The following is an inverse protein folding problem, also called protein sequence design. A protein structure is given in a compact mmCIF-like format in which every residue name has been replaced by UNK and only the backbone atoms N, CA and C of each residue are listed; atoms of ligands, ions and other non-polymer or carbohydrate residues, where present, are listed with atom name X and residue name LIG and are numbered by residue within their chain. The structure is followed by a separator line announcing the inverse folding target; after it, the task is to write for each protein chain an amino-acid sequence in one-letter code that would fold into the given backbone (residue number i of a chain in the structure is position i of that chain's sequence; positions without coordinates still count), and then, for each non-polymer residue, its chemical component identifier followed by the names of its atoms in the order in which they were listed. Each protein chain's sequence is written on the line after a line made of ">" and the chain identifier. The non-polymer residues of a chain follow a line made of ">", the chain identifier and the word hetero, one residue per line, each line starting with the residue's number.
data_IF_299866812503
#
_entry.id   IF_299866812503
#
_cell.length_a   1.000
_cell.length_b   1.000
_cell.length_c   1.000
_cell.angle_alpha   90.00
_cell.angle_beta   90.00
_cell.angle_gamma   90.00
#
_symmetry.space_group_name_H-M   'P 1'
#
loop_
_entity.id
_entity.type
_entity.pdbx_description
1 polymer ?
#
# COMPACT_ATOMS: atom_id res chain seq x y z
N UNK A 1 3.43 -18.94 12.01
CA UNK A 1 4.76 -19.77 12.50
C UNK A 1 4.69 -20.81 11.32
N UNK A 2 6.07 -20.72 10.42
CA UNK A 2 5.95 -21.92 9.44
C UNK A 2 8.18 -22.42 9.60
N UNK A 3 8.05 -23.23 8.72
CA UNK A 3 9.13 -23.35 8.41
C UNK A 3 9.86 -23.16 6.77
N UNK A 4 11.16 -22.32 6.64
CA UNK A 4 11.44 -21.98 5.45
C UNK A 4 12.83 -22.29 5.20
N UNK A 5 13.05 -23.57 4.51
CA UNK A 5 14.47 -24.60 4.19
C UNK A 5 14.96 -25.57 5.84
N UNK A 6 14.14 -25.47 6.60
CA UNK A 6 14.32 -25.96 7.99
C UNK A 6 14.41 -25.04 8.70
N UNK A 7 14.08 -23.74 8.87
CA UNK A 7 14.12 -22.39 9.78
C UNK A 7 13.07 -22.33 10.42
N UNK A 8 12.61 -22.27 11.43
CA UNK A 8 11.78 -21.77 12.32
C UNK A 8 11.18 -20.54 12.05
N UNK A 9 10.17 -19.97 11.37
CA UNK A 9 10.05 -18.32 10.77
C UNK A 9 8.98 -17.88 11.76
N UNK A 10 8.86 -16.72 12.11
CA UNK A 10 7.22 -16.51 12.25
C UNK A 10 7.02 -15.59 10.72
N UNK A 11 6.04 -15.70 10.34
CA UNK A 11 5.54 -15.17 9.31
C UNK A 11 3.95 -14.61 9.70
N UNK A 12 4.07 -13.15 9.15
CA UNK A 12 2.95 -12.31 8.81
C UNK A 12 2.49 -11.91 7.29
N UNK A 13 1.08 -12.33 7.20
CA UNK A 13 0.70 -12.30 5.97
C UNK A 13 -0.18 -11.20 5.83
N UNK A 14 -0.26 -10.27 5.04
CA UNK A 14 -1.57 -9.13 4.63
C UNK A 14 -2.98 -10.04 3.79
N UNK A 15 -3.88 -9.98 4.24
CA UNK A 15 -5.15 -10.24 3.42
C UNK A 15 -5.05 -9.70 2.27
N UNK A 16 -5.40 -10.19 1.08
CA UNK A 16 -5.53 -9.12 -0.07
C UNK A 16 -7.12 -9.20 -0.56
N UNK A 17 -7.88 -10.22 -0.01
CA UNK A 17 -9.10 -9.96 -0.29
C UNK A 17 -9.80 -9.09 0.71
N UNK A 18 -10.61 -8.25 0.31
CA UNK A 18 -12.30 -7.82 0.94
C UNK A 18 -12.60 -8.47 1.97
N UNK A 19 -12.77 -8.66 3.11
CA UNK A 19 -13.30 -9.35 4.10
C UNK A 19 -14.79 -8.31 4.91
N UNK A 20 -16.25 -9.47 4.80
CA UNK A 20 -17.08 -8.52 5.36
C UNK A 20 -17.09 -8.52 6.94
N UNK A 21 -17.29 -7.61 7.57
CA UNK A 21 -17.49 -7.06 8.62
C UNK A 21 -18.80 -7.26 9.51
N UNK A 22 -18.53 -8.61 10.23
CA UNK A 22 -19.50 -9.59 11.41
C UNK A 22 -20.26 -8.30 12.30
N UNK A 23 -21.52 -8.46 13.07
CA UNK A 23 -22.05 -7.73 13.71
C UNK A 23 -22.56 -6.60 13.30
N UNK A 24 -22.67 -5.54 14.70
CA UNK A 24 -23.01 -4.40 14.82
C UNK A 24 -21.49 -3.59 14.49
N UNK A 25 -21.82 -1.81 13.75
CA UNK A 25 -20.45 -1.61 13.93
C UNK A 25 -20.90 0.12 13.16
N UNK A 26 -20.46 0.78 14.43
CA UNK A 26 -20.63 2.06 13.75
C UNK A 26 -20.39 2.83 11.88
N UNK A 27 -21.36 3.66 11.93
CA UNK A 27 -21.47 4.20 10.44
C UNK A 27 -20.23 4.99 10.05
N UNK A 28 -19.62 5.32 11.44
CA UNK A 28 -18.58 6.26 10.77
C UNK A 28 -16.80 5.73 11.01
N UNK A 29 -17.23 4.47 10.56
CA UNK A 29 -16.28 2.97 10.80
C UNK A 29 -16.20 2.91 8.64
N UNK A 30 -15.40 2.04 8.61
CA UNK A 30 -15.18 1.15 7.36
C UNK A 30 -16.27 -0.15 7.45
N UNK A 31 -17.20 -0.13 6.39
CA UNK A 31 -18.14 -1.57 6.26
C UNK A 31 -17.33 -2.43 5.95
N UNK A 32 -16.59 -2.59 5.35
CA UNK A 32 -15.77 -3.88 5.14
C UNK A 32 -14.59 -3.73 5.67
N UNK A 33 -13.49 -5.17 5.80
CA UNK A 33 -12.45 -4.91 6.37
C UNK A 33 -11.41 -5.07 4.85
N UNK A 34 -10.95 -3.60 4.57
CA UNK A 34 -10.41 -3.23 2.94
C UNK A 34 -9.59 -4.70 3.23
N UNK A 35 -8.97 -4.60 1.80
CA UNK A 35 -7.54 -5.73 1.50
C UNK A 35 -6.60 -4.91 1.74
N UNK A 36 -5.36 -5.08 2.64
CA UNK A 36 -4.18 -4.86 2.80
C UNK A 36 -4.24 -3.46 3.82
N UNK A 37 -5.14 -3.39 4.10
CA UNK A 37 -5.04 -2.11 5.14
C UNK A 37 -4.98 -3.03 6.54
N UNK A 38 -4.42 -1.46 7.38
CA UNK A 38 -3.94 -1.54 9.09
C UNK A 38 -5.12 -1.35 9.77
N UNK A 39 -5.93 -1.66 10.34
CA UNK A 39 -7.00 -2.01 11.67
C UNK A 39 -6.21 -1.80 12.86
N UNK A 40 -7.02 -1.27 14.19
CA UNK A 40 -6.18 -1.26 15.38
C UNK A 40 -6.08 -2.19 16.11
N UNK A 41 -6.60 -3.44 15.63
CA UNK A 41 -6.65 -4.62 16.12
C UNK A 41 -5.86 -5.69 15.37
N UNK A 42 -6.04 -5.63 13.71
CA UNK A 42 -4.59 -6.06 13.07
C UNK A 42 -3.53 -5.28 13.23
N UNK A 43 -3.15 -4.06 13.33
CA UNK A 43 -1.89 -3.57 13.82
C UNK A 43 -1.52 -3.93 15.48
N UNK A 44 -2.29 -3.97 16.30
CA UNK A 44 -1.90 -4.49 17.61
C UNK A 44 -1.68 -6.19 17.63
N UNK A 45 -2.21 -6.79 16.94
CA UNK A 45 -1.70 -8.09 16.16
C UNK A 45 -0.52 -8.37 16.30
N UNK A 46 -0.35 -7.24 15.03
CA UNK A 46 0.74 -7.69 13.78
C UNK A 46 2.27 -7.32 14.73
N UNK A 47 2.22 -6.13 15.46
CA UNK A 47 3.34 -5.58 16.95
C UNK A 47 3.33 -6.68 17.68
N UNK A 48 2.58 -6.95 18.39
CA UNK A 48 2.16 -9.08 19.13
C UNK A 48 3.04 -10.05 18.86
N UNK A 49 2.61 -9.81 17.49
CA UNK A 49 3.25 -11.12 16.46
C UNK A 49 4.90 -10.89 16.47
N UNK A 50 5.45 -9.71 15.90
CA UNK A 50 7.01 -9.42 16.13
C UNK A 50 7.54 -9.36 17.19
N UNK A 51 6.85 -9.40 18.34
CA UNK A 51 7.37 -9.37 19.62
C UNK A 51 7.58 -10.41 20.55
N UNK A 52 6.52 -11.27 20.16
CA UNK A 52 6.86 -12.44 20.10
C UNK A 52 7.63 -13.44 19.65
N UNK A 53 8.02 -13.38 18.83
CA UNK A 53 9.48 -13.68 17.65
C UNK A 53 10.67 -13.12 17.93
N UNK A 54 10.85 -11.91 18.68
CA UNK A 54 12.24 -11.65 19.03
C UNK A 54 13.11 -12.59 19.97
N UNK A 55 14.23 -12.47 19.59
CA UNK A 55 15.51 -12.99 20.28
C UNK A 55 15.45 -14.31 20.26
N UNK A 56 14.38 -15.12 19.46
CA UNK A 56 13.87 -16.46 19.51
C UNK A 56 14.01 -17.07 17.48
N UNK A 57 12.81 -16.42 16.92
CA UNK A 57 13.05 -16.70 15.48
C UNK A 57 13.19 -15.32 14.50
N UNK A 58 13.53 -15.63 13.14
CA UNK A 58 13.03 -14.59 11.91
C UNK A 58 11.66 -14.06 11.97
N UNK A 59 11.30 -13.07 11.40
CA UNK A 59 10.16 -12.81 11.28
C UNK A 59 10.20 -12.43 9.62
N UNK A 60 9.57 -12.85 9.03
CA UNK A 60 9.06 -12.74 7.44
C UNK A 60 7.56 -11.95 7.15
N UNK A 61 7.32 -11.20 6.53
CA UNK A 61 6.22 -10.23 6.34
C UNK A 61 5.83 -10.26 5.13
N UNK A 62 5.03 -10.97 4.47
CA UNK A 62 4.67 -10.57 3.04
C UNK A 62 3.68 -9.66 2.62
N UNK A 63 4.12 -8.76 2.74
CA UNK A 63 3.89 -7.13 2.69
C UNK A 63 2.37 -6.99 1.64
N UNK A 64 1.41 -6.72 1.67
CA UNK A 64 0.52 -5.83 0.13
C UNK A 64 0.01 -4.70 1.59
N UNK A 65 0.68 -3.68 1.76
CA UNK A 65 -0.12 -2.16 2.38
C UNK A 65 -0.57 -1.63 1.83
N UNK A 66 -1.69 -1.19 2.06
CA UNK A 66 -2.28 0.20 1.63
C UNK A 66 -2.08 1.43 2.64
N UNK A 67 -1.79 0.68 4.02
CA UNK A 67 -2.02 2.16 4.56
C UNK A 67 -2.78 1.53 5.93
N UNK A 68 -3.26 2.74 6.75
CA UNK A 68 -3.91 2.49 7.96
C UNK A 68 -5.21 3.01 7.75
N UNK A 69 -6.22 2.38 8.04
CA UNK A 69 -6.96 3.34 8.82
C UNK A 69 -7.46 4.67 9.51
N UNK A 70 -8.06 5.49 8.26
CA UNK A 70 -8.09 6.66 8.85
C UNK A 70 -9.46 6.89 9.21
N UNK A 71 -10.51 6.08 9.67
CA UNK A 71 -12.18 6.29 10.19
C UNK A 71 -12.19 7.02 11.31
N UNK A 72 -12.87 7.64 11.41
CA UNK A 72 -13.35 8.35 13.16
C UNK A 72 -13.29 6.98 14.34
N UNK A 73 -13.81 5.90 13.77
CA UNK A 73 -13.82 5.39 14.57
C UNK A 73 -12.27 4.12 14.70
N UNK A 74 -11.78 3.74 13.57
CA UNK A 74 -10.43 3.72 13.94
C UNK A 74 -9.25 4.34 14.43
N UNK A 75 -9.72 5.69 14.69
CA UNK A 75 -8.53 6.60 15.55
C UNK A 75 -9.55 6.72 16.95
N UNK A 76 -10.62 6.89 17.23
CA UNK A 76 -10.91 6.44 18.28
C UNK A 76 -10.60 5.16 19.24
N UNK A 77 -10.67 4.41 18.48
CA UNK A 77 -9.96 2.90 18.22
C UNK A 77 -8.75 2.94 18.81
N UNK A 78 -7.92 3.41 18.96
CA UNK A 78 -6.42 3.82 19.31
C UNK A 78 -5.22 3.64 18.33
N UNK A 79 -6.06 3.83 16.94
CA UNK A 79 -5.12 3.07 16.03
C UNK A 79 -3.66 3.97 16.08
N UNK A 80 -3.61 5.19 16.10
CA UNK A 80 -2.37 5.90 16.70
C UNK A 80 -1.19 4.86 17.41
N UNK A 81 -1.31 4.86 18.40
CA UNK A 81 -0.64 3.84 19.05
C UNK A 81 -0.47 2.66 18.71
N UNK A 82 -1.72 1.80 18.31
CA UNK A 82 -1.31 0.61 17.65
C UNK A 82 -0.48 0.62 16.68
N UNK A 83 -0.68 1.34 15.84
CA UNK A 83 0.30 1.87 14.71
C UNK A 83 2.17 1.86 15.15
N UNK A 84 2.07 2.91 16.09
CA UNK A 84 3.74 2.84 16.52
C UNK A 84 3.91 1.91 17.27
N UNK A 85 3.05 1.22 18.17
CA UNK A 85 3.46 -0.44 18.82
C UNK A 85 3.72 -1.17 17.35
N UNK A 86 3.94 -0.68 16.49
CA UNK A 86 4.70 -1.98 14.98
C UNK A 86 6.11 -1.52 14.72
N UNK A 87 6.15 0.08 14.62
CA UNK A 87 7.61 0.76 14.68
C UNK A 87 8.13 0.31 16.21
N UNK A 88 7.87 0.47 17.35
CA UNK A 88 8.65 0.23 18.29
C UNK A 88 8.41 -1.50 18.65
N UNK A 89 8.19 -2.42 17.67
CA UNK A 89 7.96 -3.93 17.84
C UNK A 89 9.46 -4.05 16.80
N UNK A 90 9.33 -3.29 15.37
CA UNK A 90 10.46 -3.35 14.78
C UNK A 90 12.07 -2.85 15.27
N UNK A 91 11.91 -1.63 15.57
CA UNK A 91 12.80 -1.16 16.40
C UNK A 91 13.98 -1.92 17.35
N UNK A 92 12.94 -2.22 18.28
CA UNK A 92 13.57 -2.98 19.23
C UNK A 92 13.99 -4.73 19.40
N UNK A 93 13.30 -5.20 17.55
CA UNK A 93 13.34 -7.03 17.47
C UNK A 93 14.66 -7.09 17.41
N UNK A 94 14.95 -8.43 18.19
CA UNK A 94 16.30 -8.81 17.97
C UNK A 94 16.36 -10.11 17.33
N UNK A 95 17.39 -9.94 16.14
CA UNK A 95 17.11 -11.05 14.87
C UNK A 95 16.87 -10.67 13.39
N UNK A 96 16.70 -11.30 12.99
CA UNK A 96 16.31 -11.19 11.47
C UNK A 96 15.04 -10.70 10.94
N UNK A 97 15.05 -9.06 10.32
CA UNK A 97 13.63 -9.07 9.69
C UNK A 97 13.80 -9.40 8.11
N UNK A 98 12.76 -10.16 7.61
CA UNK A 98 12.78 -10.13 5.82
C UNK A 98 11.03 -9.43 5.65
N UNK A 99 11.33 -8.06 5.06
CA UNK A 99 10.21 -7.88 4.76
C UNK A 99 10.38 -7.28 3.06
N UNK A 100 8.72 -8.75 2.68
CA UNK A 100 8.94 -9.12 1.28
C UNK A 100 7.85 -8.26 0.86
N UNK A 101 7.88 -7.26 -0.46
CA UNK A 101 6.77 -6.55 -0.94
C UNK A 101 5.66 -7.50 -1.93
N UNK A 102 4.92 -7.53 -1.68
CA UNK A 102 4.13 -8.79 -2.53
C UNK A 102 3.51 -7.54 -4.14
N UNK A 103 3.03 -6.80 -3.42
CA UNK A 103 2.01 -5.77 -4.53
C UNK A 103 2.28 -4.58 -4.35
N UNK A 104 1.80 -4.01 -2.91
CA UNK A 104 1.82 -2.65 -2.55
C UNK A 104 2.18 -2.15 -1.28
N UNK A 105 3.33 -0.94 -1.41
CA UNK A 105 3.74 -0.69 0.00
C UNK A 105 3.61 0.52 -0.11
N UNK A 106 2.96 1.49 0.71
CA UNK A 106 2.61 3.06 0.33
C UNK A 106 2.06 3.66 2.35
N UNK A 107 2.51 4.58 1.88
CA UNK A 107 1.73 5.76 3.19
C UNK A 107 2.40 5.15 4.32
N UNK A 108 1.57 5.51 5.36
CA UNK A 108 1.98 5.25 6.93
C UNK A 108 2.69 3.88 7.37
N UNK A 109 2.35 2.94 6.67
CA UNK A 109 2.52 1.46 6.40
C UNK A 109 4.13 1.41 5.82
N UNK A 110 4.87 2.71 5.45
CA UNK A 110 6.18 2.31 5.05
C UNK A 110 6.96 3.21 6.19
N UNK A 111 6.13 4.24 6.84
CA UNK A 111 7.30 4.18 7.96
C UNK A 111 7.34 3.16 9.26
N UNK A 112 6.40 2.44 9.28
CA UNK A 112 6.49 1.62 10.72
C UNK A 112 6.92 0.37 10.10
N UNK A 113 7.69 -0.15 8.71
CA UNK A 113 8.40 -1.00 8.39
C UNK A 113 9.57 -0.36 7.79
N UNK A 114 9.43 0.46 7.61
CA UNK A 114 10.86 0.96 6.88
C UNK A 114 12.67 0.26 8.11
N UNK A 115 12.63 -0.21 6.59
CA UNK A 115 14.42 -0.25 7.07
C UNK A 115 15.15 0.32 7.49
N UNK A 116 15.08 1.57 7.64
CA UNK A 116 15.89 2.46 8.63
C UNK A 116 15.59 2.66 10.09
N UNK A 117 14.40 1.58 10.52
CA UNK A 117 14.00 1.28 11.81
C UNK A 117 14.84 0.31 12.71
N UNK A 118 15.69 -1.13 11.47
CA UNK A 118 16.26 -1.79 11.95
C UNK A 118 17.32 -2.45 11.21
N UNK A 119 18.57 -2.50 11.51
CA UNK A 119 19.78 -2.50 11.00
C UNK A 119 19.76 -4.13 10.32
N UNK A 120 19.36 -5.01 11.08
CA UNK A 120 18.84 -6.29 10.47
C UNK A 120 17.13 -6.72 9.90
N UNK A 121 16.97 -5.41 9.02
CA UNK A 121 15.77 -5.95 8.32
C UNK A 121 16.11 -5.82 6.82
N UNK A 122 15.82 -6.80 6.18
CA UNK A 122 16.46 -7.00 4.94
C UNK A 122 15.05 -6.62 4.08
N UNK A 123 14.56 -5.44 3.09
CA UNK A 123 13.71 -5.45 2.20
C UNK A 123 13.63 -5.90 1.05
N UNK A 124 12.72 -7.04 0.59
CA UNK A 124 12.72 -7.71 -0.57
C UNK A 124 11.69 -6.98 -1.73
N UNK A 125 11.56 -7.14 -3.00
CA UNK A 125 10.33 -6.46 -3.52
C UNK A 125 10.12 -7.91 -4.63
N UNK A 126 8.76 -8.01 -4.86
CA UNK A 126 8.36 -8.84 -6.06
C UNK A 126 8.80 -8.12 -7.84
N UNK A 127 9.16 -8.46 -8.51
CA UNK A 127 9.03 -7.93 -9.29
C UNK A 127 7.49 -7.25 -9.95
N UNK A 128 7.59 -5.67 -10.55
CA UNK A 128 6.05 -5.48 -10.91
C UNK A 128 5.54 -5.12 -9.75
N UNK A 129 5.71 -5.05 -8.65
CA UNK A 129 5.16 -4.28 -7.46
C UNK A 129 5.33 -3.08 -7.28
N UNK A 130 4.80 -2.09 -6.45
CA UNK A 130 4.78 -0.90 -5.96
C UNK A 130 5.05 0.10 -4.60
N UNK A 131 6.04 0.49 -4.67
CA UNK A 131 6.27 1.39 -3.32
C UNK A 131 6.25 3.02 -3.70
N UNK A 132 5.38 3.50 -2.74
CA UNK A 132 5.35 5.22 -2.80
C UNK A 132 4.66 5.61 -1.73
N UNK A 133 4.94 6.77 -1.45
CA UNK A 133 4.18 7.58 -0.95
C UNK A 133 2.51 7.44 -0.59
N UNK A 134 2.59 7.36 -1.57
CA UNK A 134 0.76 7.28 -2.18
C UNK A 134 0.44 6.52 -3.67
N UNK A 135 -0.83 5.87 -3.18
CA UNK A 135 -0.85 5.33 -4.90
C UNK A 135 -1.57 5.95 -5.60
N UNK A 136 -1.40 5.40 -7.03
CA UNK A 136 -1.80 5.84 -8.04
C UNK A 136 -3.02 6.73 -8.34
N UNK A 137 -4.06 6.25 -7.90
CA UNK A 137 -5.74 6.71 -7.95
C UNK A 137 -5.73 7.71 -7.14
N UNK A 138 -5.37 7.26 -5.68
CA UNK A 138 -5.67 8.77 -4.72
C UNK A 138 -4.78 10.30 -5.35
N UNK A 139 -3.34 9.53 -5.91
CA UNK A 139 -2.74 10.95 -6.52
C UNK A 139 -2.96 11.63 -7.23
N UNK A 140 -4.07 11.06 -8.23
CA UNK A 140 -4.55 11.45 -9.51
C UNK A 140 -6.08 12.17 -8.97
N UNK A 141 -6.46 11.73 -7.99
CA UNK A 141 -8.06 12.42 -7.17
C UNK A 141 -7.42 13.56 -6.50
N UNK A 142 -6.61 13.39 -5.62
CA UNK A 142 -6.21 14.85 -4.50
C UNK A 142 -5.22 15.41 -5.07
N UNK A 143 -3.95 14.90 -5.21
CA UNK A 143 -2.89 15.93 -5.82
C UNK A 143 -2.91 16.23 -6.92
N UNK A 144 -3.10 15.37 -8.09
CA UNK A 144 -3.34 16.15 -9.34
C UNK A 144 -4.58 15.95 -10.02
N UNK A 145 -5.84 16.55 -9.34
CA UNK A 145 -7.02 16.92 -9.57
C UNK A 145 -7.25 17.91 -10.53
N UNK A 146 -6.25 19.40 -10.82
CA UNK A 146 -6.49 19.98 -11.77
C UNK A 146 -5.85 19.56 -12.96
N UNK A 147 -4.96 18.60 -13.33
CA UNK A 147 -4.32 17.67 -14.50
C UNK A 147 -5.32 16.67 -14.84
N UNK A 148 -6.10 16.24 -14.28
CA UNK A 148 -7.06 15.04 -14.45
C UNK A 148 -8.52 16.14 -15.02
N UNK A 149 -9.14 17.37 -14.36
CA UNK A 149 -9.64 18.31 -14.72
C UNK A 149 -9.68 19.14 -16.20
N UNK A 150 -8.42 19.42 -16.79
CA UNK A 150 -7.86 19.92 -17.80
C UNK A 150 -7.97 19.27 -18.74
N UNK A 151 -7.06 17.79 -18.54
CA UNK A 151 -7.44 16.57 -19.41
C UNK A 151 -9.03 16.07 -19.68
N UNK A 152 -9.74 16.13 -18.81
CA UNK A 152 -10.73 16.10 -18.95
C UNK A 152 -11.57 16.78 -20.15
N UNK A 153 -11.77 18.61 -19.34
CA UNK A 153 -12.22 19.38 -20.24
C UNK A 153 -11.70 19.60 -21.62
N UNK A 154 -10.26 19.00 -21.92
CA UNK A 154 -9.77 19.02 -23.18
C UNK A 154 -10.35 17.69 -23.95
N UNK A 155 -10.88 17.07 -23.87
CA UNK A 155 -10.98 15.57 -24.66
C UNK A 155 -12.09 15.97 -25.58
N UNK A 156 -11.83 15.47 -26.30
CA UNK A 156 -13.21 15.74 -27.44
C UNK A 156 -14.47 15.43 -27.69
N UNK A 157 -15.13 14.35 -26.85
CA UNK A 157 -16.03 14.05 -26.69
C UNK A 157 -16.84 15.77 -25.84
N UNK A 158 -16.16 15.73 -24.52
CA UNK A 158 -16.84 16.65 -23.25
C UNK A 158 -16.40 18.02 -24.44
N UNK A 159 -15.59 18.50 -25.53
CA UNK A 159 -15.44 19.92 -25.79
C UNK A 159 -16.88 19.82 -26.61
N UNK A 160 -16.85 18.51 -27.42
CA UNK A 160 -17.62 18.93 -28.72
C UNK A 160 -19.36 18.93 -28.02
N UNK A 161 -19.34 18.07 -26.87
CA UNK A 161 -21.26 18.35 -26.53
C UNK A 161 -21.14 19.89 -25.60
N UNK A 162 -20.25 20.41 -25.38
CA UNK A 162 -20.08 21.72 -24.70
C UNK A 162 -20.29 22.81 -26.15
N UNK A 163 -19.62 22.50 -26.91
CA UNK A 163 -20.41 23.60 -28.42
C UNK A 163 -21.40 23.12 -29.24
N UNK A 164 -21.74 21.89 -29.04
CA UNK A 164 -23.40 21.65 -29.48
C UNK A 164 -24.19 22.25 -27.87
N UNK A 165 -24.00 22.22 -26.89
CA UNK A 165 -24.90 23.01 -25.80
C UNK A 165 -24.87 24.34 -26.23
N UNK A 166 -23.71 25.19 -26.57
CA UNK A 166 -23.72 26.42 -26.31
C UNK A 166 -24.39 27.12 -27.62
N UNK A 167 -24.30 26.15 -28.77
CA UNK A 167 -25.10 26.26 -30.39
C UNK A 167 -26.55 26.35 -29.69
N UNK A 168 -26.67 25.48 -29.42
CA UNK A 168 -28.33 25.13 -29.63
C UNK A 168 -29.37 26.39 -28.56
N UNK A 169 -30.36 26.60 -29.41
CA UNK A 169 -31.52 27.57 -28.79
C UNK A 169 -32.68 26.98 -28.33
N UNK A 170 -32.84 25.64 -28.58
CA UNK A 170 -34.14 25.04 -27.78
C UNK A 170 -33.96 24.22 -26.72
N UNK A 171 -34.67 24.90 -25.40
CA UNK A 171 -35.02 24.68 -23.70
C UNK A 171 -34.78 22.99 -24.32
N UNK A 172 -35.57 22.37 -24.65
CA UNK A 172 -35.55 20.68 -25.01
C UNK A 172 -34.35 20.04 -25.20
N UNK A 173 -33.84 20.12 -26.19
CA UNK A 173 -32.67 19.91 -26.71
C UNK A 173 -31.48 20.58 -25.93
N UNK A 174 -31.48 21.30 -25.32
CA UNK A 174 -30.66 21.86 -24.27
C UNK A 174 -30.40 21.18 -22.75
N UNK A 175 -31.58 20.95 -22.33
CA UNK A 175 -31.90 19.96 -21.28
C UNK A 175 -31.18 18.53 -21.60
N UNK A 176 -31.28 17.57 -22.70
CA UNK A 176 -31.06 16.50 -22.85
C UNK A 176 -29.16 16.94 -23.12
N UNK A 177 -28.57 17.63 -24.01
CA UNK A 177 -27.45 18.02 -24.05
C UNK A 177 -26.56 17.80 -22.27
N UNK A 178 -26.94 18.74 -21.45
CA UNK A 178 -26.70 18.57 -20.11
C UNK A 178 -26.23 17.28 -19.47
N UNK A 179 -27.28 16.05 -19.83
CA UNK A 179 -27.68 14.84 -19.05
C UNK A 179 -26.61 14.66 -19.81
N UNK A 180 -26.42 14.58 -21.17
CA UNK A 180 -25.13 13.97 -22.15
C UNK A 180 -23.60 14.48 -21.57
N UNK A 181 -23.50 15.27 -21.43
CA UNK A 181 -22.88 16.13 -21.21
C UNK A 181 -22.12 15.80 -20.03
N UNK A 182 -22.94 15.89 -18.43
CA UNK A 182 -22.60 15.42 -17.92
C UNK A 182 -22.36 14.06 -17.62
N UNK A 183 -22.58 12.92 -17.71
CA UNK A 183 -22.10 11.40 -18.44
C UNK A 183 -21.32 11.25 -18.76
N UNK A 184 -20.77 11.99 -19.93
CA UNK A 184 -19.76 12.10 -20.79
C UNK A 184 -18.61 12.63 -20.16
N UNK A 185 -18.55 13.53 -19.02
CA UNK A 185 -17.59 13.92 -18.30
C UNK A 185 -17.23 12.96 -17.46
N UNK A 186 -18.58 12.84 -16.63
CA UNK A 186 -17.73 11.49 -15.66
C UNK A 186 -16.86 10.68 -16.29
N UNK A 187 -17.44 9.77 -16.81
CA UNK A 187 -16.51 9.13 -18.01
C UNK A 187 -15.35 8.76 -17.92
N UNK A 188 -15.21 10.26 -19.18
CA UNK A 188 -13.92 10.74 -19.55
C UNK A 188 -12.92 10.86 -18.19
N UNK A 189 -14.01 11.41 -17.07
CA UNK A 189 -12.99 11.98 -15.83
C UNK A 189 -12.05 10.64 -15.42
N UNK A 190 -13.14 9.54 -14.91
CA UNK A 190 -12.52 8.55 -14.19
C UNK A 190 -11.22 7.54 -15.56
N UNK A 191 -11.77 7.89 -16.68
CA UNK A 191 -10.69 7.44 -17.71
C UNK A 191 -9.08 8.24 -17.53
N UNK A 192 -9.42 9.58 -17.31
CA UNK A 192 -8.36 10.63 -17.14
C UNK A 192 -7.31 10.47 -15.87
N UNK A 193 -8.33 9.81 -14.80
CA UNK A 193 -7.87 9.66 -13.36
C UNK A 193 -7.53 8.52 -14.02
N UNK A 194 -7.41 7.49 -14.34
CA UNK A 194 -6.79 5.99 -14.38
C UNK A 194 -5.77 6.22 -15.03
N UNK A 195 -5.18 6.85 -16.01
CA UNK A 195 -4.34 7.82 -16.99
C UNK A 195 -2.98 7.70 -15.87
N UNK A 196 -3.51 9.55 -15.23
CA UNK A 196 -2.69 10.55 -14.65
C UNK A 196 -2.15 9.05 -13.54
N UNK A 197 -3.06 8.18 -13.19
CA UNK A 197 -2.78 7.23 -11.67
C UNK A 197 -1.58 6.30 -12.38
N UNK A 198 -1.46 5.84 -13.66
CA UNK A 198 -0.62 4.95 -14.30
C UNK A 198 0.89 6.08 -14.45
N UNK A 199 0.32 7.05 -14.71
CA UNK A 199 1.66 7.82 -15.03
C UNK A 199 2.58 8.22 -13.87
N UNK A 200 1.78 8.84 -12.83
CA UNK A 200 2.26 8.24 -11.59
C UNK A 200 2.79 6.72 -11.11
N UNK A 201 2.35 5.96 -10.82
CA UNK A 201 2.80 4.61 -10.80
C UNK A 201 4.35 4.59 -11.30
N UNK A 202 4.50 5.02 -12.73
CA UNK A 202 5.35 4.62 -13.95
C UNK A 202 6.61 4.92 -13.12
N UNK A 203 6.60 6.53 -12.38
CA UNK A 203 7.71 7.25 -11.86
C UNK A 203 7.98 6.97 -10.41
N UNK A 204 6.86 6.56 -9.44
CA UNK A 204 7.25 5.63 -8.77
C UNK A 204 6.47 3.91 -7.76
N UNK A 205 7.60 3.59 -8.87
CA UNK A 205 8.15 2.36 -9.30
C UNK A 205 8.86 1.68 -7.90
N UNK A 206 9.25 0.08 -8.91
CA UNK A 206 9.95 -0.55 -7.56
C UNK A 206 11.50 -0.42 -7.86
N UNK A 207 11.50 -0.15 -9.22
CA UNK A 207 12.98 -0.23 -9.45
C UNK A 207 13.67 1.08 -8.88
N UNK A 208 13.16 2.42 -9.06
CA UNK A 208 13.07 3.76 -8.05
C UNK A 208 13.37 3.49 -6.57
N UNK A 209 12.62 2.65 -6.15
CA UNK A 209 12.79 2.14 -4.49
C UNK A 209 14.12 1.80 -4.74
N UNK A 210 14.38 1.03 -5.38
CA UNK A 210 15.62 0.43 -5.00
C UNK A 210 16.90 1.08 -5.52
N UNK A 211 17.38 2.35 -6.28
CA UNK A 211 17.72 3.15 -6.58
C UNK A 211 18.10 4.20 -5.48
N UNK A 212 16.83 4.31 -5.03
CA UNK A 212 16.95 5.38 -3.50
C UNK A 212 17.03 4.76 -2.51
N UNK A 213 17.29 3.41 -2.01
CA UNK A 213 17.60 2.16 -1.28
C UNK A 213 16.57 2.35 -0.17
N UNK A 214 15.21 1.88 -0.99
CA UNK A 214 14.27 1.66 0.47
C UNK A 214 14.22 0.75 0.07
N UNK A 215 14.20 -0.46 -0.87
CA UNK A 215 14.36 -1.78 -1.24
C UNK A 215 15.80 -2.20 -1.29
N UNK A 216 16.17 -3.15 -1.13
CA UNK A 216 17.43 -4.08 -1.17
C UNK A 216 17.27 -4.50 -2.31
N UNK A 217 16.25 -5.14 -2.65
CA UNK A 217 16.63 -6.11 -4.10
C UNK A 217 15.54 -6.78 -4.49
N UNK A 218 14.90 -6.60 -5.52
CA UNK A 218 13.95 -6.94 -6.55
C UNK A 218 14.07 -8.73 -6.89
N UNK A 219 13.40 -9.80 -6.61
CA UNK A 219 13.21 -10.25 -6.93
C UNK A 219 11.73 -11.48 -7.70
N UNK A 220 12.03 -12.21 -8.64
CA UNK A 220 10.99 -12.94 -9.55
C UNK A 220 10.44 -13.77 -8.46
N UNK A 221 9.58 -13.81 -9.19
CA UNK A 221 8.17 -14.52 -8.19
C UNK A 221 8.80 -16.43 -8.11
N UNK A 222 8.66 -16.57 -8.67
CA UNK A 222 9.78 -17.85 -9.17
C UNK A 222 10.55 -18.32 -7.85
N UNK A 223 11.21 -17.40 -7.67
CA UNK A 223 12.41 -16.81 -6.74
C UNK A 223 12.77 -16.23 -5.52
N UNK A 224 11.28 -16.23 -4.96
CA UNK A 224 11.17 -15.44 -3.71
C UNK A 224 11.36 -16.10 -3.09
N UNK A 225 11.02 -17.85 -2.62
CA UNK A 225 11.59 -18.75 -2.03
C UNK A 225 12.75 -18.60 -1.72
N UNK A 226 13.65 -18.97 -2.54
CA UNK A 226 15.67 -18.85 -2.27
C UNK A 226 15.55 -17.67 -1.68
N UNK A 227 15.10 -16.69 -2.51
CA UNK A 227 15.70 -15.07 -1.83
C UNK A 227 15.04 -14.86 -0.62
N UNK A 228 14.26 -15.09 0.14
CA UNK A 228 13.62 -15.08 1.79
C UNK A 228 15.02 -15.82 2.67
N UNK A 229 15.27 -17.26 1.92
CA UNK A 229 15.87 -18.05 2.40
C UNK A 229 17.36 -17.31 2.67
N UNK A 230 17.62 -17.01 1.71
CA UNK A 230 19.05 -16.14 1.68
C UNK A 230 19.54 -14.86 2.45
N UNK A 231 18.23 -14.28 2.78
CA UNK A 231 17.74 -13.07 3.40
C UNK A 231 18.30 -13.41 4.55
N UNK A 232 17.85 -14.35 4.62
CA UNK A 232 17.27 -14.97 6.29
C UNK A 232 18.82 -15.55 7.08
N UNK A 233 19.45 -16.12 6.42
CA UNK A 233 20.80 -16.64 6.48
C UNK A 233 21.98 -15.33 6.47
N UNK A 234 21.74 -14.38 5.52
CA UNK A 234 22.66 -13.09 5.79
C UNK A 234 22.12 -12.51 7.50
N UNK A 235 20.62 -11.94 7.31
CA UNK A 235 20.21 -11.36 8.69
C UNK A 235 20.91 -12.41 10.05
N UNK A 236 21.05 -13.60 9.87
CA UNK A 236 21.23 -14.82 11.03
C UNK A 236 22.93 -14.47 11.03
N UNK A 237 23.81 -14.71 10.31
CA UNK A 237 24.65 -14.17 10.47
C UNK A 237 25.31 -13.09 11.14
N UNK A 238 24.86 -11.65 10.25
CA UNK A 238 24.76 -10.55 11.51
C UNK A 238 24.64 -10.51 12.46
N UNK A 239 23.26 -11.42 13.10
CA UNK A 239 22.95 -11.61 14.57
C UNK A 239 24.00 -12.20 15.34
N UNK A 240 24.89 -13.26 15.05
CA UNK A 240 26.20 -14.14 15.17
C UNK A 240 27.07 -13.39 15.12
N UNK A 241 28.04 -12.32 14.53
CA UNK A 241 28.52 -11.62 14.35
C UNK A 241 28.34 -10.58 15.47
N UNK A 242 27.24 -10.33 15.59
CA UNK A 242 27.19 -9.09 16.75
C UNK A 242 27.45 -10.03 18.05
N UNK A 243 27.11 -10.96 18.08
CA UNK A 243 27.33 -11.99 19.76
C UNK A 243 28.72 -12.35 20.21
N UNK A 244 29.50 -12.78 18.76
CA UNK A 244 30.75 -13.07 18.96
C UNK A 244 31.87 -11.76 19.29
N UNK A 245 31.35 -10.41 19.17
CA UNK A 245 32.12 -9.45 19.41
C UNK A 245 31.95 -9.32 20.74
#
# INVERSE_FOLDING_TARGET
>A
DAHLAGYPVTVIGIESRTINRKGWFPADGPDLWTSGTLFPNSSKKTARAINAASGNRPVVVLANLSGFDGSPESLRNIQLEYGAEIGRAIVNFDGPIVFCVISRYHGGAFVVFSGALNDNMEVLAIEGSFASVIGGAPAAAVVFSRDVNNRTAAHPTVRGLEEKLAASKDDAERAHLRVELSAARAAVRSEKLGEVAQEFEAVHNIDRALEVGSVHRIVPAAELRPGIVAAIERGMKRTLDRLGN
#
